data_IF_070899669879
#
_entry.id   IF_070899669879
#
_cell.length_a   1.000
_cell.length_b   1.000
_cell.length_c   1.000
_cell.angle_alpha   90.00
_cell.angle_beta   90.00
_cell.angle_gamma   90.00
#
_symmetry.space_group_name_H-M   'P 1'
#
loop_
_entity.id
_entity.type
_entity.pdbx_description
1 polymer ?
#
# COMPACT_ATOMS: atom_id res chain seq x y z
N UNK A 1 8.01 -25.17 -6.71
CA UNK A 1 7.34 -25.86 -7.62
C UNK A 1 5.72 -25.58 -7.36
N UNK A 2 5.30 -24.41 -6.24
CA UNK A 2 3.83 -24.61 -6.85
C UNK A 2 3.19 -23.34 -7.78
N UNK A 3 4.02 -22.40 -8.26
CA UNK A 3 3.87 -21.65 -9.47
C UNK A 3 3.45 -22.35 -10.57
N UNK A 4 4.52 -23.44 -10.73
CA UNK A 4 4.78 -24.35 -12.32
C UNK A 4 3.45 -25.18 -12.32
N UNK A 5 2.81 -25.52 -10.85
CA UNK A 5 1.72 -26.97 -10.75
C UNK A 5 0.42 -25.25 -11.38
N UNK A 6 0.30 -24.69 -10.67
CA UNK A 6 -0.70 -23.79 -11.13
C UNK A 6 -0.58 -23.34 -12.48
N UNK A 7 0.35 -23.26 -13.42
CA UNK A 7 0.93 -22.78 -14.86
C UNK A 7 0.45 -23.41 -15.42
N UNK A 8 0.29 -24.84 -15.19
CA UNK A 8 -0.27 -25.96 -15.93
C UNK A 8 -1.60 -27.01 -15.91
N UNK A 9 -2.22 -26.16 -14.59
CA UNK A 9 -3.59 -26.25 -14.40
C UNK A 9 -4.00 -25.29 -15.77
N UNK A 10 -3.94 -24.09 -15.65
CA UNK A 10 -4.05 -23.32 -16.50
C UNK A 10 -3.76 -23.13 -17.70
N UNK A 11 -2.96 -23.93 -18.65
CA UNK A 11 -2.94 -24.36 -19.45
C UNK A 11 -3.51 -25.54 -20.11
N UNK A 12 -4.12 -26.28 -19.01
CA UNK A 12 -5.40 -27.56 -18.90
C UNK A 12 -6.77 -26.86 -18.81
N UNK A 13 -6.88 -25.46 -18.83
CA UNK A 13 -7.56 -24.75 -19.08
C UNK A 13 -8.84 -24.08 -17.26
N UNK A 14 -7.92 -25.00 -16.32
CA UNK A 14 -8.12 -24.49 -15.01
C UNK A 14 -8.06 -22.98 -14.75
N UNK A 15 -9.55 -22.07 -14.18
CA UNK A 15 -9.11 -21.29 -13.71
C UNK A 15 -9.84 -20.53 -12.33
N UNK A 16 -9.74 -19.38 -11.83
CA UNK A 16 -9.62 -18.99 -10.48
C UNK A 16 -10.30 -17.82 -10.74
N UNK A 17 -11.48 -17.63 -10.73
CA UNK A 17 -11.76 -16.09 -10.94
C UNK A 17 -12.69 -15.62 -9.68
N UNK A 18 -12.74 -16.23 -8.58
CA UNK A 18 -13.22 -15.69 -7.51
C UNK A 18 -12.72 -16.80 -6.31
N UNK A 19 -12.73 -16.24 -5.01
CA UNK A 19 -12.01 -16.15 -3.97
C UNK A 19 -13.14 -17.52 -3.29
N UNK A 20 -13.63 -18.04 -4.17
CA UNK A 20 -14.90 -19.16 -3.67
C UNK A 20 -15.15 -20.13 -4.57
N UNK A 21 -15.68 -21.40 -3.98
CA UNK A 21 -16.36 -22.73 -4.60
C UNK A 21 -16.53 -22.01 -6.09
N UNK A 22 -17.75 -20.74 -6.30
CA UNK A 22 -18.29 -20.50 -7.55
C UNK A 22 -17.23 -19.86 -8.88
N UNK A 23 -15.93 -19.60 -8.03
CA UNK A 23 -14.89 -18.86 -8.38
C UNK A 23 -13.90 -20.12 -9.53
N UNK A 24 -14.09 -21.54 -9.32
CA UNK A 24 -13.27 -22.19 -9.82
C UNK A 24 -13.78 -23.01 -10.93
N UNK A 25 -12.96 -22.35 -11.78
CA UNK A 25 -13.79 -23.28 -13.19
C UNK A 25 -12.56 -24.33 -13.39
N UNK A 26 -13.03 -25.59 -14.29
CA UNK A 26 -12.41 -26.93 -14.42
C UNK A 26 -12.66 -27.29 -15.15
N UNK A 27 -12.58 -27.31 -16.41
CA UNK A 27 -13.10 -27.40 -17.45
C UNK A 27 -13.53 -29.74 -17.02
N UNK A 28 -14.31 -29.93 -18.11
CA UNK A 28 -14.62 -31.39 -18.34
C UNK A 28 -14.49 -31.96 -19.68
N UNK A 29 -13.11 -32.61 -19.67
CA UNK A 29 -12.72 -33.27 -20.65
C UNK A 29 -12.43 -34.80 -20.37
N UNK A 30 -12.77 -35.62 -20.91
CA UNK A 30 -12.64 -36.76 -20.76
C UNK A 30 -11.22 -37.33 -21.13
N UNK A 31 -10.44 -36.20 -22.06
CA UNK A 31 -9.06 -36.70 -21.48
C UNK A 31 -8.24 -35.39 -22.09
N UNK A 32 -7.07 -35.56 -21.05
CA UNK A 32 -5.56 -34.20 -21.17
C UNK A 32 -4.96 -34.39 -21.39
N UNK A 33 -4.09 -33.60 -22.86
CA UNK A 33 -3.08 -33.79 -23.66
C UNK A 33 -1.95 -32.40 -23.42
N UNK A 34 -1.35 -32.63 -22.95
CA UNK A 34 -0.05 -31.08 -23.49
C UNK A 34 1.07 -31.49 -23.81
N UNK A 35 1.19 -30.74 -24.71
CA UNK A 35 2.66 -31.09 -25.46
C UNK A 35 3.67 -30.58 -24.76
N UNK A 36 4.62 -31.51 -24.78
CA UNK A 36 6.02 -31.31 -24.22
C UNK A 36 6.23 -29.92 -23.72
N UNK A 37 6.87 -29.01 -22.23
CA UNK A 37 7.04 -27.83 -21.55
C UNK A 37 8.57 -27.89 -21.31
N UNK A 38 9.15 -26.83 -21.69
CA UNK A 38 10.02 -26.74 -21.51
C UNK A 38 9.87 -25.01 -21.03
N UNK A 39 9.67 -24.42 -20.07
CA UNK A 39 9.38 -22.93 -19.99
C UNK A 39 9.75 -22.91 -18.05
N UNK A 40 10.28 -21.72 -18.36
CA UNK A 40 10.66 -20.78 -17.02
C UNK A 40 9.79 -19.67 -16.75
N UNK A 41 9.31 -19.40 -15.82
CA UNK A 41 8.70 -18.14 -15.66
C UNK A 41 9.16 -17.55 -13.99
N UNK A 42 9.58 -16.19 -13.93
CA UNK A 42 9.35 -15.53 -13.15
C UNK A 42 8.46 -14.31 -13.37
N UNK A 43 7.60 -13.94 -12.04
CA UNK A 43 7.11 -12.85 -12.10
C UNK A 43 7.72 -11.51 -12.13
N UNK A 44 7.68 -10.43 -13.28
CA UNK A 44 8.18 -9.56 -13.71
C UNK A 44 8.45 -8.46 -12.71
N UNK A 45 7.16 -8.34 -11.43
CA UNK A 45 7.49 -7.33 -10.42
C UNK A 45 8.00 -8.06 -9.14
N UNK A 46 8.62 -7.74 -8.39
CA UNK A 46 8.92 -8.37 -7.02
C UNK A 46 7.73 -8.18 -5.97
N UNK A 47 7.27 -7.50 -5.91
CA UNK A 47 5.99 -7.24 -5.28
C UNK A 47 4.72 -7.12 -6.28
N UNK A 48 3.60 -8.24 -5.81
CA UNK A 48 2.33 -8.36 -6.37
C UNK A 48 1.40 -8.28 -4.82
N UNK A 49 0.81 -7.12 -4.83
CA UNK A 49 0.18 -7.26 -3.34
C UNK A 49 -1.33 -6.88 -3.84
N UNK A 50 -2.08 -7.31 -3.85
CA UNK A 50 -3.46 -6.75 -3.70
C UNK A 50 -4.17 -7.00 -2.66
N UNK A 51 -4.93 -5.33 -2.05
CA UNK A 51 -5.38 -5.16 -0.86
C UNK A 51 -6.70 -5.74 -0.59
N UNK A 52 -6.76 -7.07 -0.90
CA UNK A 52 -8.10 -7.69 -0.32
C UNK A 52 -7.96 -7.95 0.99
N UNK A 53 -9.13 -8.88 1.43
CA UNK A 53 -9.40 -9.66 2.76
C UNK A 53 -9.87 -8.69 3.74
N UNK A 54 -10.23 -9.94 4.75
CA UNK A 54 -10.50 -9.17 6.12
C UNK A 54 -9.29 -8.01 6.83
N UNK A 55 -9.94 -7.02 7.18
CA UNK A 55 -8.47 -6.54 8.05
C UNK A 55 -8.93 -7.22 9.17
N UNK A 56 -7.16 -7.63 10.06
CA UNK A 56 -6.53 -8.31 11.05
C UNK A 56 -7.71 -7.85 11.93
N UNK A 57 -8.70 -8.78 12.51
CA UNK A 57 -8.98 -8.76 14.09
C UNK A 57 -10.68 -8.81 13.57
N UNK A 58 -11.63 -8.55 13.41
CA UNK A 58 -12.97 -8.35 13.89
C UNK A 58 -13.94 -8.98 12.37
N UNK A 59 -13.45 -9.89 12.14
CA UNK A 59 -14.36 -10.57 10.75
C UNK A 59 -15.21 -10.06 10.03
N UNK A 60 -14.35 -8.99 9.44
CA UNK A 60 -15.09 -7.46 9.36
C UNK A 60 -15.77 -7.46 7.88
N UNK A 61 -16.54 -6.70 7.47
CA UNK A 61 -16.96 -6.18 6.60
C UNK A 61 -15.96 -5.30 5.80
N UNK A 62 -15.65 -5.43 4.50
CA UNK A 62 -15.37 -4.36 3.88
C UNK A 62 -16.03 -4.42 2.50
N UNK A 63 -17.09 -3.20 2.14
CA UNK A 63 -17.54 -3.45 0.89
C UNK A 63 -19.18 -4.37 1.44
N UNK A 64 -19.42 -4.16 2.15
CA UNK A 64 -20.63 -4.88 2.69
C UNK A 64 -20.64 -6.72 2.74
N UNK A 65 -19.79 -7.50 2.50
CA UNK A 65 -19.51 -8.56 2.30
C UNK A 65 -18.87 -9.25 3.44
N UNK A 66 -19.31 -10.18 4.40
CA UNK A 66 -18.81 -11.09 5.28
C UNK A 66 -18.38 -11.89 4.57
N UNK A 67 -16.99 -11.80 4.12
CA UNK A 67 -16.06 -12.63 3.69
C UNK A 67 -15.90 -14.32 4.69
N UNK A 68 -16.22 -14.54 5.93
CA UNK A 68 -15.83 -15.52 6.33
C UNK A 68 -17.14 -15.89 6.02
N UNK A 69 -18.28 -15.81 6.45
CA UNK A 69 -19.20 -16.23 6.01
C UNK A 69 -19.76 -16.45 5.14
N UNK A 70 -19.32 -16.02 3.50
CA UNK A 70 -19.25 -16.56 2.61
C UNK A 70 -17.86 -17.58 1.74
N UNK A 71 -17.61 -18.20 2.25
CA UNK A 71 -17.24 -19.29 2.43
C UNK A 71 -16.07 -18.96 1.43
N UNK A 72 -15.46 -17.89 1.72
CA UNK A 72 -14.00 -17.19 0.55
C UNK A 72 -12.56 -17.46 1.03
N UNK A 73 -11.90 -18.30 0.01
CA UNK A 73 -10.54 -18.72 -0.19
C UNK A 73 -9.83 -17.42 -0.02
N UNK A 74 -9.48 -16.93 1.35
CA UNK A 74 -8.29 -15.80 0.92
C UNK A 74 -6.98 -16.07 0.83
N UNK A 75 -6.52 -17.39 1.17
CA UNK A 75 -5.20 -17.77 1.60
C UNK A 75 -5.10 -18.24 0.30
N UNK A 76 -5.13 -19.44 -0.18
CA UNK A 76 -4.94 -19.76 -1.60
C UNK A 76 -5.03 -18.97 -3.00
N UNK A 77 -5.92 -18.45 -3.20
CA UNK A 77 -6.87 -17.73 -4.64
C UNK A 77 -5.88 -16.68 -4.82
N UNK A 78 -5.49 -15.79 -3.69
CA UNK A 78 -3.90 -15.00 -4.37
C UNK A 78 -2.92 -15.69 -4.83
N UNK A 79 -2.24 -17.07 -3.79
CA UNK A 79 -1.26 -17.97 -4.50
C UNK A 79 -1.73 -18.36 -5.82
N UNK A 80 -2.74 -18.88 -6.23
CA UNK A 80 -2.66 -19.04 -7.50
C UNK A 80 -2.82 -18.12 -8.71
N UNK A 81 -3.46 -17.16 -8.30
CA UNK A 81 -3.10 -15.66 -9.25
C UNK A 81 -1.35 -14.88 -9.19
N UNK A 82 -0.68 -15.73 -8.08
CA UNK A 82 0.99 -15.43 -8.60
C UNK A 82 1.39 -14.31 -7.32
N UNK A 83 -0.02 -14.11 -6.74
CA UNK A 83 0.03 -12.78 -5.85
C UNK A 83 0.96 -12.61 -4.73
N UNK A 84 2.02 -12.11 -4.27
CA UNK A 84 2.91 -12.20 -3.33
C UNK A 84 4.05 -11.61 -3.73
N UNK A 85 5.30 -11.59 -2.79
CA UNK A 85 6.75 -10.96 -3.33
C UNK A 85 7.71 -11.54 -2.88
N UNK A 86 8.65 -11.43 -3.63
CA UNK A 86 10.04 -11.52 -2.90
C UNK A 86 10.31 -10.33 -1.39
N UNK A 87 10.08 -9.69 -1.96
CA UNK A 87 10.40 -8.57 -0.46
C UNK A 87 9.00 -8.13 -0.08
N UNK A 88 9.08 -7.62 1.35
CA UNK A 88 7.96 -7.04 2.23
C UNK A 88 8.26 -5.70 2.17
N UNK A 89 7.41 -5.16 1.12
CA UNK A 89 7.19 -3.89 1.56
C UNK A 89 6.53 -3.46 1.99
N UNK A 90 6.55 -2.87 3.20
CA UNK A 90 5.33 -1.84 4.24
C UNK A 90 5.32 -0.06 3.97
N UNK A 91 4.41 -0.24 3.29
CA UNK A 91 4.04 0.97 2.60
C UNK A 91 3.11 1.40 3.42
N UNK A 92 2.80 2.22 4.29
CA UNK A 92 1.63 2.66 5.16
C UNK A 92 1.74 4.45 5.44
N UNK A 93 0.91 5.03 5.83
CA UNK A 93 1.08 6.43 6.64
C UNK A 93 2.41 6.45 7.67
N UNK A 94 2.51 7.40 7.70
CA UNK A 94 4.20 7.53 7.94
C UNK A 94 4.00 9.29 8.89
N UNK A 95 4.66 9.33 9.63
CA UNK A 95 4.90 11.12 10.45
C UNK A 95 3.58 11.17 11.46
N UNK A 96 2.64 10.24 11.35
CA UNK A 96 2.12 10.34 12.44
C UNK A 96 2.35 10.96 13.82
N UNK A 97 3.53 10.49 14.30
CA UNK A 97 3.97 11.00 15.93
C UNK A 97 4.86 12.35 15.26
N UNK A 98 5.13 12.54 14.18
CA UNK A 98 5.66 14.00 13.91
C UNK A 98 5.17 15.48 14.74
N UNK A 99 3.90 15.27 14.90
CA UNK A 99 3.21 16.63 16.07
C UNK A 99 4.07 16.21 17.07
N UNK A 100 4.07 15.55 17.70
CA UNK A 100 4.17 15.17 19.07
C UNK A 100 5.35 15.39 19.35
N UNK A 101 6.63 14.64 18.33
CA UNK A 101 7.79 14.86 18.29
C UNK A 101 8.51 16.57 17.99
N UNK A 102 7.71 16.84 17.40
CA UNK A 102 8.77 18.55 16.64
C UNK A 102 7.37 19.42 16.14
N UNK A 103 6.35 19.69 16.82
CA UNK A 103 5.60 20.82 16.40
C UNK A 103 5.65 21.64 17.53
N UNK A 104 6.10 21.87 18.56
CA UNK A 104 6.31 22.04 20.01
C UNK A 104 7.44 23.39 18.99
N UNK A 105 8.53 22.68 18.94
CA UNK A 105 10.04 23.01 18.30
C UNK A 105 10.23 23.61 16.78
N UNK A 106 9.47 22.97 15.87
CA UNK A 106 9.24 23.10 14.27
C UNK A 106 8.25 23.10 13.87
N UNK A 107 7.25 23.67 14.53
CA UNK A 107 5.55 24.19 14.10
C UNK A 107 5.65 24.52 12.38
N UNK A 108 6.83 25.18 11.95
CA UNK A 108 6.73 25.42 10.58
C UNK A 108 7.20 24.12 9.22
N UNK A 109 7.26 22.76 10.16
CA UNK A 109 7.49 21.53 9.41
C UNK A 109 5.90 20.92 9.20
N UNK A 110 4.69 21.99 9.63
CA UNK A 110 3.71 21.16 9.38
C UNK A 110 2.77 22.08 8.44
N UNK A 111 1.91 21.91 8.05
CA UNK A 111 0.98 22.60 6.95
C UNK A 111 -0.26 23.71 7.45
N UNK A 112 -0.22 24.97 6.88
CA UNK A 112 -0.88 25.92 6.91
C UNK A 112 -1.79 26.10 6.64
N UNK A 113 -3.37 26.54 7.12
CA UNK A 113 -4.33 26.60 6.20
C UNK A 113 -4.10 28.27 5.43
N UNK A 114 -5.39 28.90 4.64
CA UNK A 114 -5.49 30.03 4.00
C UNK A 114 -4.74 31.66 5.32
N UNK A 115 -5.33 31.21 6.02
CA UNK A 115 -5.42 32.33 7.78
C UNK A 115 -3.78 31.96 8.21
N UNK A 116 -2.82 30.96 7.47
CA UNK A 116 -1.91 31.50 7.75
C UNK A 116 -1.13 30.47 9.08
N UNK A 117 -2.28 30.17 9.65
CA UNK A 117 -2.14 29.13 11.02
C UNK A 117 -2.16 27.56 10.78
N UNK A 118 -1.31 26.72 11.33
CA UNK A 118 -0.90 25.58 11.52
C UNK A 118 -2.31 24.91 11.72
N UNK A 119 -2.27 24.52 11.21
CA UNK A 119 -3.78 23.20 11.21
C UNK A 119 -3.36 21.82 11.90
N UNK A 120 -3.57 21.38 12.91
CA UNK A 120 -3.41 19.94 13.07
C UNK A 120 -5.35 19.78 12.92
N UNK A 121 -5.00 18.42 12.82
CA UNK A 121 -6.63 18.04 12.98
C UNK A 121 -7.31 17.65 14.39
N UNK A 122 -8.13 18.78 14.37
CA UNK A 122 -8.80 19.45 15.63
C UNK A 122 -8.17 18.42 17.27
N UNK A 123 -8.76 17.34 16.79
CA UNK A 123 -8.72 16.32 17.91
C UNK A 123 -8.03 14.55 17.57
N UNK A 124 -6.73 14.96 16.63
CA UNK A 124 -6.06 13.88 16.28
C UNK A 124 -4.39 14.28 15.30
N UNK A 125 -3.88 14.90 16.80
CA UNK A 125 -2.46 15.03 16.39
C UNK A 125 -1.74 14.64 15.52
N UNK A 126 -1.88 12.84 15.62
CA UNK A 126 -1.35 12.24 14.38
C UNK A 126 -1.59 12.11 12.79
N UNK A 127 -2.60 12.70 12.84
CA UNK A 127 -3.21 13.10 11.25
C UNK A 127 -2.83 14.68 10.66
N UNK A 128 -1.65 15.31 11.47
CA UNK A 128 -1.39 16.41 10.46
C UNK A 128 -0.66 16.23 9.16
N UNK A 129 -0.91 17.11 8.67
CA UNK A 129 -0.20 17.51 7.60
C UNK A 129 1.52 18.04 7.47
N UNK A 130 1.87 17.79 6.56
CA UNK A 130 3.20 18.67 6.73
C UNK A 130 3.67 19.51 5.54
N UNK A 131 4.29 20.48 5.77
CA UNK A 131 4.52 21.17 4.63
C UNK A 131 5.29 20.77 3.60
N UNK A 132 5.31 20.32 2.63
CA UNK A 132 6.30 19.57 1.82
C UNK A 132 7.75 20.66 1.21
N UNK A 133 6.99 21.78 1.22
CA UNK A 133 7.75 22.59 0.45
C UNK A 133 9.05 23.75 1.37
N UNK A 134 8.83 23.11 3.26
CA UNK A 134 9.83 23.67 3.94
C UNK A 134 11.07 22.77 3.92
N UNK A 135 12.57 23.07 3.87
CA UNK A 135 13.75 22.72 3.82
C UNK A 135 13.65 21.76 4.82
N UNK A 136 13.23 22.60 6.07
CA UNK A 136 13.81 21.49 7.42
C UNK A 136 12.85 20.74 7.70
N UNK A 137 11.49 20.43 7.04
CA UNK A 137 10.78 19.56 6.82
C UNK A 137 11.55 17.97 6.35
N UNK A 138 12.01 18.70 5.10
CA UNK A 138 12.93 17.58 4.13
C UNK A 138 14.13 16.80 4.76
N UNK A 139 14.81 17.73 5.57
CA UNK A 139 15.95 17.84 5.79
C UNK A 139 15.68 16.23 6.95
N UNK A 140 14.74 16.59 8.01
CA UNK A 140 14.22 16.17 9.04
C UNK A 140 13.92 14.78 8.12
N UNK A 141 13.03 14.58 7.41
CA UNK A 141 12.08 13.12 7.04
C UNK A 141 13.33 12.44 6.37
N UNK A 142 14.84 13.51 5.87
CA UNK A 142 15.88 12.50 5.04
C UNK A 142 17.01 12.19 6.08
N UNK A 143 16.68 12.74 7.30
CA UNK A 143 17.20 12.23 8.59
C UNK A 143 17.10 10.98 9.44
N UNK A 144 15.60 10.69 9.20
CA UNK A 144 14.85 9.66 9.93
C UNK A 144 15.10 8.57 9.00
N UNK A 145 15.19 8.66 7.82
CA UNK A 145 15.14 8.35 6.71
C UNK A 145 16.44 7.15 7.00
N UNK A 146 17.26 7.73 6.60
CA UNK A 146 18.69 7.26 6.71
C UNK A 146 19.06 6.71 8.60
N UNK A 147 18.58 7.22 9.53
CA UNK A 147 18.66 6.62 10.41
C UNK A 147 17.92 4.85 10.72
N UNK A 148 16.41 5.30 10.00
CA UNK A 148 15.93 3.57 9.84
C UNK A 148 16.73 2.69 8.94
N UNK A 149 17.08 3.13 7.98
CA UNK A 149 17.85 2.30 7.45
C UNK A 149 19.08 1.88 7.64
N UNK A 150 19.67 2.33 8.20
CA UNK A 150 20.98 2.37 9.60
C UNK A 150 20.71 1.62 10.45
N UNK A 151 19.32 1.64 11.24
CA UNK A 151 19.32 0.54 12.43
C UNK A 151 18.68 -0.87 11.67
N UNK A 152 18.34 -0.87 10.63
CA UNK A 152 17.37 -1.94 9.74
C UNK A 152 18.87 -3.13 10.19
N UNK A 153 18.81 -4.19 10.22
CA UNK A 153 19.40 -5.42 10.29
C UNK A 153 19.56 -5.92 8.72
N UNK A 154 18.44 -5.87 7.76
CA UNK A 154 18.51 -5.64 6.20
C UNK A 154 18.10 -4.82 5.39
N UNK A 155 19.28 -3.62 5.24
CA UNK A 155 18.90 -2.52 4.86
C UNK A 155 17.92 -2.63 2.93
N UNK A 156 18.82 -3.29 2.75
CA UNK A 156 18.30 -3.77 1.17
C UNK A 156 17.03 -4.41 0.61
N UNK A 157 16.38 -4.94 2.44
CA UNK A 157 14.86 -5.17 2.30
C UNK A 157 14.13 -4.43 3.17
N UNK A 158 14.94 -3.27 3.94
CA UNK A 158 13.96 -2.40 4.56
C UNK A 158 13.44 -1.54 3.33
N UNK A 159 12.11 -0.75 3.72
CA UNK A 159 11.27 0.34 3.16
C UNK A 159 11.02 1.17 4.23
N UNK A 160 11.49 2.47 3.82
CA UNK A 160 10.85 3.76 4.70
C UNK A 160 10.11 4.40 4.10
N UNK A 161 8.60 4.56 4.50
CA UNK A 161 7.13 4.65 4.03
C UNK A 161 7.53 6.23 3.79
N UNK A 162 7.00 6.86 2.93
CA UNK A 162 7.16 8.34 2.51
C UNK A 162 5.31 9.03 2.40
N UNK A 163 4.57 7.99 2.82
CA UNK A 163 3.14 8.09 2.50
C UNK A 163 2.79 9.11 3.87
N UNK A 164 2.37 10.23 3.33
CA UNK A 164 1.11 11.10 4.23
C UNK A 164 0.34 10.62 5.22
N UNK A 165 0.18 11.40 6.37
CA UNK A 165 -1.25 10.99 7.13
C UNK A 165 -2.58 10.97 6.10
N UNK A 166 -3.04 9.84 6.65
CA UNK A 166 -4.34 9.46 5.77
C UNK A 166 -5.91 10.63 6.49
N UNK A 167 -6.00 11.44 6.14
CA UNK A 167 -7.30 12.64 6.47
C UNK A 167 -7.75 13.10 5.31
N UNK A 168 -8.82 13.87 5.26
CA UNK A 168 -9.36 14.64 4.50
C UNK A 168 -8.52 16.28 4.98
N UNK A 169 -8.06 16.79 5.93
CA UNK A 169 -7.35 18.14 5.95
C UNK A 169 -6.84 18.72 4.73
N UNK A 170 -6.94 19.80 4.48
CA UNK A 170 -6.18 20.15 3.05
C UNK A 170 -4.89 20.41 3.27
N UNK A 171 -3.92 20.21 2.30
CA UNK A 171 -2.88 20.60 1.68
C UNK A 171 -2.32 21.59 2.42
N UNK A 172 -0.77 21.77 2.56
CA UNK A 172 -0.40 23.35 2.81
C UNK A 172 -0.60 24.48 1.85
N UNK A 173 -1.25 25.56 2.38
CA UNK A 173 -1.38 26.59 1.63
C UNK A 173 -0.45 27.63 1.87
N UNK A 174 0.56 27.85 2.49
CA UNK A 174 1.61 27.94 1.72
C UNK A 174 1.80 28.51 0.59
N UNK A 175 2.61 30.19 0.42
CA UNK A 175 3.30 30.74 -0.53
C UNK A 175 3.91 29.24 -1.84
N UNK A 176 4.67 29.08 -1.26
CA UNK A 176 6.10 27.90 -1.69
C UNK A 176 5.36 26.50 -1.82
N UNK A 177 4.10 25.63 -0.93
CA UNK A 177 3.20 24.81 -1.70
C UNK A 177 2.86 25.42 -2.55
N UNK A 178 2.22 26.29 -2.75
CA UNK A 178 0.69 26.48 -3.80
C UNK A 178 1.52 26.90 -5.08
N UNK A 179 2.62 27.04 -5.48
CA UNK A 179 3.81 26.92 -6.49
C UNK A 179 3.83 25.12 -6.97
N UNK A 180 4.13 24.55 -6.04
CA UNK A 180 3.65 22.97 -6.37
C UNK A 180 2.31 22.59 -6.76
N UNK A 181 1.82 23.19 -6.81
CA UNK A 181 -0.05 22.87 -7.67
C UNK A 181 0.40 22.66 -9.09
N UNK A 182 -0.28 21.61 -9.57
CA UNK A 182 -0.59 21.77 -11.04
C UNK A 182 -1.09 23.09 -11.57
N UNK A 183 -0.60 23.60 -13.05
CA UNK A 183 -1.09 24.38 -13.31
C UNK A 183 -2.74 24.41 -13.61
N UNK A 184 -2.64 23.61 -14.66
CA UNK A 184 -3.76 23.14 -14.54
C UNK A 184 -5.41 21.70 -13.96
N UNK A 185 -4.58 21.84 -12.61
CA UNK A 185 -5.28 20.78 -11.90
C UNK A 185 -6.17 21.33 -11.33
N UNK A 186 -7.35 20.70 -10.73
CA UNK A 186 -7.98 21.50 -9.61
C UNK A 186 -6.99 22.01 -8.71
N UNK A 187 -7.27 23.08 -8.05
CA UNK A 187 -6.44 23.70 -6.90
C UNK A 187 -6.60 22.79 -5.86
N UNK A 188 -6.19 21.83 -5.24
CA UNK A 188 -6.00 21.14 -4.01
C UNK A 188 -5.56 22.02 -2.85
N UNK A 189 -6.10 22.39 -2.74
CA UNK A 189 -5.53 23.35 -1.68
C UNK A 189 -6.66 23.46 -0.49
#
# INVERSE_FOLDING_TARGET
PYFAAVELLERLGVRWLWPGAGGEVIPNKATVSIAPLDYAFAPPFMQRRMRFGPDRGNGAFRYGVNVVKAGLDWGDWPRRLRVGGSRRITAGHNFGDWYEKYFKDHPEYFAVGEDGKTFGWMNEPSRSKLCVSNPGTLEQAVKEAKAYYHASANPQGACFSLAPTDNQAGHCMCANCRKLDALDGPKVS
#
